data_IF_354534937771
#
_entry.id   IF_354534937771
#
_cell.length_a   1.000
_cell.length_b   1.000
_cell.length_c   1.000
_cell.angle_alpha   90.00
_cell.angle_beta   90.00
_cell.angle_gamma   90.00
#
_symmetry.space_group_name_H-M   'P 1'
#
loop_
_entity.id
_entity.type
_entity.pdbx_description
1 polymer ?
#
# COMPACT_ATOMS: atom_id res chain seq x y z
N UNK A 1 6.44 -4.01 -10.41
CA UNK A 1 7.38 -4.36 -9.15
C UNK A 1 7.33 -5.49 -8.74
N UNK A 2 8.32 -6.42 -8.43
CA UNK A 2 8.47 -7.55 -7.69
C UNK A 2 7.48 -8.08 -6.74
N UNK A 3 6.48 -8.80 -7.02
CA UNK A 3 5.09 -9.09 -5.91
C UNK A 3 5.68 -9.61 -4.82
N UNK A 4 5.44 -8.98 -3.58
CA UNK A 4 5.73 -9.70 -2.45
C UNK A 4 4.63 -10.25 -1.39
N UNK A 5 4.42 -10.82 -0.80
CA UNK A 5 3.06 -10.85 0.43
C UNK A 5 2.91 -9.32 0.62
N UNK A 6 3.53 -8.59 0.98
CA UNK A 6 3.61 -6.95 1.87
C UNK A 6 2.71 -6.40 0.49
N UNK A 7 3.08 -6.31 -0.58
CA UNK A 7 2.67 -5.75 -1.65
C UNK A 7 0.95 -6.22 -1.96
N UNK A 8 0.97 -7.50 -2.08
CA UNK A 8 -0.14 -7.96 -2.05
C UNK A 8 -1.16 -7.82 -0.91
N UNK A 9 -0.62 -7.32 0.14
CA UNK A 9 -1.53 -6.82 1.24
C UNK A 9 -1.66 -5.85 1.54
N UNK A 10 -0.50 -4.72 1.10
CA UNK A 10 -1.20 -3.17 0.47
C UNK A 10 -2.19 -3.11 0.11
N UNK A 11 -2.11 -3.15 -1.63
CA UNK A 11 -2.76 -3.51 -2.86
C UNK A 11 -4.49 -3.62 -2.09
N UNK A 12 -4.59 -5.32 -1.68
CA UNK A 12 -5.49 -5.86 -0.81
C UNK A 12 -6.15 -4.75 -0.32
N UNK A 13 -5.48 -3.94 1.21
CA UNK A 13 -5.78 -2.76 1.77
C UNK A 13 -6.49 -1.61 0.93
N UNK A 14 -5.71 -1.48 -0.13
CA UNK A 14 -6.07 0.18 -0.77
C UNK A 14 -7.47 -0.21 -1.82
N UNK A 15 -7.35 -1.90 -2.30
CA UNK A 15 -8.44 -2.23 -3.00
C UNK A 15 -10.31 -2.24 -2.06
N UNK A 16 -9.68 -2.75 -0.65
CA UNK A 16 -10.84 -2.95 0.33
C UNK A 16 -11.71 -1.34 0.91
N UNK A 17 -10.97 -0.79 1.33
CA UNK A 17 -11.10 0.39 1.78
C UNK A 17 -10.63 1.53 1.43
N UNK A 18 -11.95 2.16 0.78
CA UNK A 18 -11.93 3.55 -0.02
C UNK A 18 -11.14 4.75 0.70
N UNK A 19 -10.91 4.94 1.75
CA UNK A 19 -10.44 5.96 2.49
C UNK A 19 -9.53 6.50 3.58
N UNK A 20 -8.66 4.76 3.18
CA UNK A 20 -7.56 4.50 3.81
C UNK A 20 -6.06 5.59 3.67
N UNK A 21 -5.53 6.32 4.49
CA UNK A 21 -4.21 7.12 4.26
C UNK A 21 -3.40 6.42 4.09
N UNK A 22 -2.32 7.19 3.86
CA UNK A 22 -0.56 6.04 3.73
C UNK A 22 -0.42 6.11 5.14
N UNK A 23 -0.69 7.08 6.53
CA UNK A 23 0.07 6.25 7.62
C UNK A 23 -1.12 5.62 8.72
N UNK A 24 -2.41 5.25 7.99
CA UNK A 24 -3.28 3.92 8.30
C UNK A 24 -2.62 2.61 7.72
N UNK A 25 -2.19 2.81 6.81
CA UNK A 25 -1.69 1.45 6.00
C UNK A 25 -0.16 1.30 6.82
N UNK A 26 0.60 2.47 6.93
CA UNK A 26 1.93 2.47 8.01
C UNK A 26 1.92 1.80 8.87
N UNK A 27 0.64 1.95 9.86
CA UNK A 27 0.29 1.29 11.39
C UNK A 27 0.14 -0.11 10.68
N UNK A 28 -0.72 -0.21 9.87
CA UNK A 28 -1.47 -1.95 9.98
C UNK A 28 -0.28 -2.58 9.70
N UNK A 29 0.76 -2.28 9.02
CA UNK A 29 2.01 -2.48 8.46
C UNK A 29 3.02 -3.16 9.21
N UNK A 30 3.34 -2.08 10.55
CA UNK A 30 3.74 -1.62 11.38
C UNK A 30 3.14 -2.87 12.84
N UNK A 31 2.01 -2.97 12.79
CA UNK A 31 1.08 -4.25 13.62
C UNK A 31 1.33 -5.78 13.14
N UNK A 32 1.54 -5.64 11.92
CA UNK A 32 1.10 -7.25 10.89
C UNK A 32 2.51 -7.94 10.75
N UNK A 33 3.76 -7.12 10.63
CA UNK A 33 4.87 -7.31 10.34
C UNK A 33 5.71 -6.73 11.00
N UNK A 34 5.66 -5.93 12.13
CA UNK A 34 6.37 -5.65 13.13
C UNK A 34 7.46 -4.81 11.67
N UNK A 35 6.98 -4.52 11.11
CA UNK A 35 7.99 -3.44 10.64
C UNK A 35 8.75 -1.65 11.08
N UNK A 36 9.27 -1.17 11.44
CA UNK A 36 10.06 -0.39 12.48
C UNK A 36 9.62 1.03 11.77
N UNK A 37 8.18 1.24 11.26
CA UNK A 37 8.01 2.23 10.76
C UNK A 37 8.41 3.86 11.36
N UNK A 38 8.85 3.62 12.75
CA UNK A 38 8.72 4.59 13.47
C UNK A 38 10.56 5.00 12.39
N UNK A 39 11.49 4.15 12.05
CA UNK A 39 12.98 4.42 11.52
C UNK A 39 12.64 5.05 10.37
N UNK A 40 13.26 6.16 9.83
CA UNK A 40 12.74 7.38 8.62
C UNK A 40 12.95 6.36 7.52
N UNK A 41 13.97 5.70 7.25
CA UNK A 41 14.44 5.23 6.23
C UNK A 41 13.49 4.24 5.93
N UNK A 42 12.84 3.37 6.83
CA UNK A 42 11.99 2.36 6.54
C UNK A 42 10.10 3.08 6.42
N UNK A 43 10.45 4.20 7.21
CA UNK A 43 9.07 5.04 6.38
C UNK A 43 8.92 5.53 5.12
N UNK A 44 9.91 6.07 4.89
CA UNK A 44 10.25 6.37 3.46
C UNK A 44 10.00 5.65 1.89
N UNK A 45 11.16 4.46 2.72
CA UNK A 45 10.81 3.03 1.70
C UNK A 45 9.10 2.49 1.44
N UNK A 46 8.45 2.54 2.51
CA UNK A 46 7.14 2.06 2.66
C UNK A 46 6.55 3.29 1.52
N UNK A 47 6.63 4.76 2.03
CA UNK A 47 5.56 5.53 1.54
C UNK A 47 5.84 5.27 -0.09
N UNK A 48 6.97 5.19 -0.78
CA UNK A 48 6.81 4.77 -1.99
C UNK A 48 6.20 3.75 -2.47
N UNK A 49 6.55 2.57 -1.89
CA UNK A 49 5.73 1.39 -2.18
C UNK A 49 4.47 1.45 -1.96
N UNK A 50 4.11 1.72 -1.18
CA UNK A 50 2.00 2.58 -1.05
C UNK A 50 1.76 3.47 -1.91
N UNK A 51 2.57 4.58 -2.33
CA UNK A 51 2.10 5.52 -3.50
C UNK A 51 1.89 4.90 -5.14
N UNK A 52 3.07 3.99 -4.95
CA UNK A 52 3.29 2.91 -6.18
C UNK A 52 1.86 2.04 -5.98
N UNK A 53 1.97 1.62 -4.84
CA UNK A 53 0.56 0.41 -4.73
C UNK A 53 -0.78 1.30 -5.20
N UNK A 54 -1.09 2.30 -4.90
CA UNK A 54 -2.43 3.28 -5.37
C UNK A 54 -2.32 3.07 -6.51
N UNK A 55 -0.89 3.67 -7.16
CA UNK A 55 -1.03 4.04 -8.97
C UNK A 55 -1.35 2.60 -9.01
N UNK A 56 -1.02 1.44 -8.93
CA UNK A 56 -1.01 0.42 -10.09
C UNK A 56 -3.07 -0.18 -10.02
N UNK A 57 -3.44 -0.12 -8.27
CA UNK A 57 -4.94 -0.33 -8.41
C UNK A 57 -5.80 0.82 -8.75
N UNK A 58 -5.00 2.20 -8.59
CA UNK A 58 -6.24 3.16 -9.44
C UNK A 58 -6.31 2.98 -11.13
N UNK A 59 -5.14 2.47 -11.44
CA UNK A 59 -5.06 1.86 -13.18
C UNK A 59 -5.77 0.62 -13.18
N UNK A 60 -6.15 -0.10 -12.24
CA UNK A 60 -7.13 -1.77 -12.56
C UNK A 60 -8.25 -1.05 -12.58
N UNK A 61 -8.31 -0.24 -11.21
CA UNK A 61 -10.01 0.73 -11.40
C UNK A 61 -10.80 1.27 -12.95
N UNK A 62 -9.58 1.98 -13.16
CA UNK A 62 -10.03 2.70 -14.55
C UNK A 62 -10.38 1.82 -15.63
N UNK A 63 -9.49 0.79 -15.99
CA UNK A 63 -9.74 -0.22 -16.87
C UNK A 63 -11.24 -1.01 -16.52
N UNK A 64 -11.67 -1.58 -15.42
CA UNK A 64 -12.77 -2.14 -15.58
C UNK A 64 -13.97 -0.93 -15.59
N UNK A 65 -13.64 0.39 -15.49
CA UNK A 65 -14.50 1.55 -15.89
C UNK A 65 -15.02 1.36 -17.76
N UNK A 66 -13.35 1.11 -17.86
CA UNK A 66 -13.84 1.73 -19.69
C UNK A 66 -14.42 0.31 -20.64
N UNK A 67 -14.41 -0.49 -19.57
CA UNK A 67 -15.04 -2.08 -20.22
C UNK A 67 -16.58 -2.39 -19.45
#
# INVERSE_FOLDING_TARGET
MKETRIIKYIKGIIRNHKYTTTEDIMLMLEKYYKLPIKTPSVYYKYRTIIKRCRQEVYKERRKKKDV
#
